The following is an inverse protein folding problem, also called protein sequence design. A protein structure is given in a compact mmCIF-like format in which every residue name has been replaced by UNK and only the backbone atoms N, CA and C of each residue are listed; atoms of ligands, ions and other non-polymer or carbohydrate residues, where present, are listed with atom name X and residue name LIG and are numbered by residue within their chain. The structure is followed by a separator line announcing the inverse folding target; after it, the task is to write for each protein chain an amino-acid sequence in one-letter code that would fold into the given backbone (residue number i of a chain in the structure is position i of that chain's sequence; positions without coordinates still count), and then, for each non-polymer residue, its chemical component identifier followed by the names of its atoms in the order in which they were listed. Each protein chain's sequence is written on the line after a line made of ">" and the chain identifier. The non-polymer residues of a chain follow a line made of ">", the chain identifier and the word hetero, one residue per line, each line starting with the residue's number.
data_IF_596403173417
#
_entry.id   IF_596403173417
#
_cell.length_a   1.000
_cell.length_b   1.000
_cell.length_c   1.000
_cell.angle_alpha   90.00
_cell.angle_beta   90.00
_cell.angle_gamma   90.00
#
_symmetry.space_group_name_H-M   'P 1'
#
loop_
_entity.id
_entity.type
_entity.pdbx_description
1 polymer ?
#
# COMPACT_ATOMS: atom_id res chain seq x y z
N UNK A 1 25.36 4.49 25.15
CA UNK A 1 24.04 4.60 24.75
C UNK A 1 23.85 3.75 23.94
N UNK A 2 22.45 2.62 24.65
CA UNK A 2 21.98 1.48 24.19
C UNK A 2 21.33 1.07 22.47
N UNK A 3 22.44 0.93 21.61
CA UNK A 3 21.52 0.81 20.64
C UNK A 3 20.89 -0.43 20.66
N UNK A 4 19.43 -0.60 21.19
CA UNK A 4 18.87 -2.02 20.93
C UNK A 4 18.70 -2.61 19.18
N UNK A 5 19.58 -3.10 19.04
CA UNK A 5 19.19 -4.05 17.67
C UNK A 5 17.79 -4.65 17.71
N UNK A 6 17.18 -4.26 17.06
CA UNK A 6 15.52 -4.07 16.95
C UNK A 6 15.46 -5.53 16.35
N UNK A 7 15.48 -6.65 16.67
CA UNK A 7 15.19 -8.14 16.34
C UNK A 7 14.65 -7.99 14.82
N UNK A 8 15.12 -8.14 13.59
CA UNK A 8 14.47 -8.19 12.64
C UNK A 8 13.20 -9.22 12.70
N UNK A 9 11.78 -8.32 12.42
CA UNK A 9 10.40 -9.02 12.81
C UNK A 9 10.03 -9.76 11.99
N UNK A 10 9.56 -11.18 11.84
CA UNK A 10 9.74 -12.24 10.63
C UNK A 10 9.22 -12.05 9.80
N UNK A 11 9.08 -11.83 8.55
CA UNK A 11 8.31 -11.81 7.07
C UNK A 11 7.10 -11.45 7.59
N UNK A 12 6.28 -12.31 8.38
CA UNK A 12 4.85 -12.87 9.00
C UNK A 12 4.36 -11.72 9.54
N UNK A 13 5.39 -11.27 10.59
CA UNK A 13 4.95 -10.06 11.85
C UNK A 13 4.67 -8.37 10.87
N UNK A 14 5.54 -8.34 9.38
CA UNK A 14 5.55 -7.67 8.77
C UNK A 14 4.52 -7.65 7.92
N UNK A 15 3.48 -8.82 7.41
CA UNK A 15 2.40 -9.18 6.58
C UNK A 15 1.31 -9.09 7.79
N UNK A 16 1.21 -8.93 8.68
CA UNK A 16 0.30 -8.69 9.70
C UNK A 16 -0.03 -7.09 9.95
N UNK A 17 1.09 -6.09 9.92
CA UNK A 17 1.56 -4.66 9.70
C UNK A 17 1.02 -3.93 8.66
N UNK A 18 1.57 -4.30 7.63
CA UNK A 18 1.30 -4.26 6.66
C UNK A 18 -0.13 -4.24 5.77
N UNK A 19 -0.88 -5.38 6.50
CA UNK A 19 -2.43 -5.55 6.38
C UNK A 19 -3.04 -4.76 6.93
N UNK A 20 -2.39 -4.65 7.98
CA UNK A 20 -3.52 -3.30 9.21
C UNK A 20 -3.11 -2.15 8.50
N UNK A 21 -1.80 -2.02 8.14
CA UNK A 21 -1.65 -0.43 7.35
C UNK A 21 -2.57 -0.15 6.08
N UNK A 22 -2.52 -1.37 4.90
CA UNK A 22 -3.36 -1.03 3.99
C UNK A 22 -5.06 -1.25 4.14
N UNK A 23 -5.08 -1.50 5.07
CA UNK A 23 -6.85 -1.46 5.64
C UNK A 23 -6.92 0.53 6.32
N UNK A 24 -5.76 1.07 6.98
CA UNK A 24 -5.66 2.48 6.72
C UNK A 24 -5.77 3.15 5.87
N UNK A 25 -5.45 3.07 4.95
CA UNK A 25 -5.27 3.78 3.83
C UNK A 25 -6.21 5.19 3.86
N UNK A 26 -7.28 5.02 3.93
CA UNK A 26 -8.16 5.89 4.38
C UNK A 26 -8.22 6.93 5.55
N UNK A 27 -6.90 6.92 6.31
CA UNK A 27 -6.80 7.41 7.91
C UNK A 27 -5.41 7.66 8.03
N UNK A 28 -5.04 8.93 7.10
CA UNK A 28 -3.52 9.25 7.46
C UNK A 28 -3.06 9.92 9.17
N UNK A 29 -4.26 9.98 9.93
CA UNK A 29 -4.01 10.38 11.47
C UNK A 29 -3.25 8.40 12.02
N UNK A 30 -4.36 8.00 11.38
CA UNK A 30 -3.98 6.62 12.11
C UNK A 30 -2.77 6.08 11.15
N UNK A 31 -2.07 6.09 10.27
CA UNK A 31 -1.12 5.94 9.30
C UNK A 31 0.37 6.38 10.00
N UNK A 32 0.23 7.92 10.38
CA UNK A 32 1.12 8.99 10.90
C UNK A 32 1.82 7.90 12.09
N UNK A 33 0.42 8.05 12.86
CA UNK A 33 1.14 7.21 14.53
C UNK A 33 1.01 5.88 13.95
N UNK A 34 1.15 4.93 13.28
CA UNK A 34 1.32 3.92 12.95
C UNK A 34 2.91 3.11 13.26
N UNK A 35 3.43 2.82 14.57
CA UNK A 35 4.61 2.62 14.85
C UNK A 35 5.14 1.09 14.22
N UNK A 36 6.06 1.13 14.07
CA UNK A 36 7.55 0.38 13.29
C UNK A 36 7.23 0.66 11.49
N UNK A 37 6.44 0.59 10.94
CA UNK A 37 6.29 1.02 9.66
C UNK A 37 7.01 2.48 8.95
N UNK A 38 5.98 3.78 9.63
CA UNK A 38 6.68 5.04 9.33
C UNK A 38 8.14 4.75 9.73
N UNK A 39 8.98 4.09 10.72
CA UNK A 39 10.29 4.42 10.79
C UNK A 39 11.18 3.56 9.91
N UNK A 40 10.32 2.94 8.93
CA UNK A 40 11.21 2.76 7.33
C UNK A 40 11.90 3.33 6.86
N UNK A 41 12.92 3.62 6.37
CA UNK A 41 14.12 4.46 6.00
C UNK A 41 13.30 5.29 4.73
N UNK A 42 12.86 4.89 3.64
CA UNK A 42 12.21 5.48 3.11
C UNK A 42 10.96 6.37 3.49
N UNK A 43 10.62 5.81 4.36
CA UNK A 43 9.31 6.70 5.17
C UNK A 43 10.06 7.51 5.43
N UNK A 44 11.01 7.82 6.27
CA UNK A 44 11.77 8.89 6.66
C UNK A 44 12.17 9.83 5.75
N UNK A 45 12.89 9.28 4.56
CA UNK A 45 13.45 10.11 3.72
C UNK A 45 12.11 10.77 2.86
N UNK A 46 10.85 10.12 2.55
CA UNK A 46 10.08 10.83 2.27
C UNK A 46 9.30 11.93 2.94
N UNK A 47 8.81 11.76 4.38
CA UNK A 47 8.58 12.68 5.42
C UNK A 47 9.81 13.97 5.49
N UNK A 48 11.10 13.55 5.74
CA UNK A 48 12.10 14.48 5.56
C UNK A 48 11.85 15.25 4.43
N UNK A 49 11.67 14.84 3.37
CA UNK A 49 11.73 15.77 1.91
C UNK A 49 10.16 16.26 1.80
N UNK A 50 9.37 16.35 2.47
CA UNK A 50 7.74 16.83 2.57
C UNK A 50 7.64 17.49 3.93
N UNK A 51 8.55 17.83 4.84
CA UNK A 51 8.44 18.05 6.78
C UNK A 51 7.47 19.04 6.64
N UNK A 52 6.90 20.28 5.53
CA UNK A 52 6.16 21.12 5.58
C UNK A 52 4.60 20.70 5.09
N UNK A 53 4.71 19.54 4.98
CA UNK A 53 3.12 18.70 5.31
C UNK A 53 2.24 18.33 6.40
N UNK A 54 1.13 18.58 6.91
CA UNK A 54 0.65 17.73 7.47
C UNK A 54 0.53 16.44 7.33
N UNK A 55 0.64 15.37 8.56
CA UNK A 55 1.27 14.29 8.31
C UNK A 55 1.91 13.64 7.54
N UNK A 56 3.44 13.91 7.54
CA UNK A 56 4.36 13.66 6.45
C UNK A 56 4.93 12.24 6.78
N UNK A 57 4.28 11.34 7.72
CA UNK A 57 4.86 10.64 7.61
C UNK A 57 3.88 9.02 7.42
N UNK A 58 2.46 9.50 7.83
CA UNK A 58 1.31 9.11 7.46
C UNK A 58 0.82 9.00 5.80
N UNK A 59 1.23 10.18 5.52
CA UNK A 59 1.66 10.64 3.90
C UNK A 59 2.99 9.17 3.03
N UNK A 60 3.76 9.90 3.48
CA UNK A 60 4.59 8.88 3.06
C UNK A 60 4.77 7.55 3.01
N UNK A 61 4.17 7.06 3.85
CA UNK A 61 3.59 5.50 4.09
C UNK A 61 2.42 4.90 3.13
N UNK A 62 1.42 6.20 3.46
CA UNK A 62 0.37 5.86 2.11
C UNK A 62 1.12 5.80 0.55
N UNK A 63 1.63 6.39 0.11
CA UNK A 63 2.58 6.75 -0.99
C UNK A 63 3.27 5.47 -1.18
N UNK A 64 4.16 5.10 0.15
CA UNK A 64 4.59 3.52 -0.57
C UNK A 64 3.62 2.66 -0.64
N UNK A 65 2.92 2.51 -0.06
CA UNK A 65 1.92 1.60 0.02
C UNK A 65 0.93 1.49 -1.72
N UNK A 66 0.75 2.35 -1.72
CA UNK A 66 0.08 2.83 -2.96
C UNK A 66 0.95 2.44 -3.94
N UNK A 67 1.97 2.65 -4.02
CA UNK A 67 3.05 2.55 -5.23
C UNK A 67 3.60 1.23 -5.31
N UNK A 68 4.05 0.33 -4.31
CA UNK A 68 3.63 -0.84 -3.61
C UNK A 68 2.59 -1.62 -4.40
N UNK A 69 1.34 -1.39 -4.47
CA UNK A 69 0.60 -1.84 -4.77
C UNK A 69 0.02 -1.85 -6.36
N UNK A 70 0.76 -0.67 -7.22
CA UNK A 70 0.62 -0.09 -7.76
C UNK A 70 2.23 -1.24 -9.24
N UNK A 71 2.86 -1.09 -8.28
CA UNK A 71 4.09 -2.05 -8.97
C UNK A 71 3.53 -3.80 -8.92
N UNK A 72 3.02 -4.37 -7.88
CA UNK A 72 2.64 -5.56 -8.26
C UNK A 72 1.50 -6.07 -9.16
N UNK A 73 0.63 -4.74 -9.27
CA UNK A 73 -0.38 -4.55 -10.32
C UNK A 73 0.35 -5.07 -11.85
N UNK A 74 1.16 -3.92 -12.14
CA UNK A 74 1.85 -4.31 -13.42
C UNK A 74 2.97 -5.13 -13.35
N UNK A 75 3.45 -5.65 -12.67
CA UNK A 75 4.04 -6.88 -12.21
C UNK A 75 3.59 -8.26 -12.54
N UNK A 76 2.27 -8.95 -12.10
CA UNK A 76 1.53 -9.80 -12.52
C UNK A 76 0.40 -9.33 -14.29
N UNK A 77 0.28 -8.00 -14.12
CA UNK A 77 -0.60 -7.76 -15.50
C UNK A 77 0.01 -8.41 -16.89
N UNK A 78 1.34 -7.92 -16.58
CA UNK A 78 2.30 -8.64 -17.77
C UNK A 78 2.37 -10.01 -18.20
N UNK A 79 1.59 -11.34 -17.01
CA UNK A 79 1.70 -12.71 -16.93
C UNK A 79 0.46 -12.69 -17.49
N UNK A 80 0.36 -13.18 -18.86
CA UNK A 80 -0.97 -13.75 -19.07
C UNK A 80 -1.86 -14.73 -18.74
N UNK A 81 -2.23 -14.68 -17.52
CA UNK A 81 -2.53 -16.31 -17.04
C UNK A 81 -4.35 -15.34 -16.35
N UNK A 82 -5.68 -16.38 -16.39
CA UNK A 82 -6.21 -15.80 -15.74
C UNK A 82 -6.49 -15.83 -14.13
N UNK A 83 -6.14 -16.57 -13.80
CA UNK A 83 -5.14 -16.25 -12.31
C UNK A 83 -4.59 -15.11 -11.68
N UNK A 84 -4.32 -14.58 -12.90
CA UNK A 84 -3.37 -13.53 -12.44
C UNK A 84 -4.10 -12.02 -12.91
N UNK A 85 -5.16 -12.21 -14.22
CA UNK A 85 -6.31 -11.39 -14.21
C UNK A 85 -7.23 -11.53 -12.75
N UNK A 86 -7.97 -12.29 -12.31
CA UNK A 86 -8.16 -12.46 -11.28
C UNK A 86 -7.93 -11.26 -10.18
N UNK A 87 -6.52 -11.60 -9.76
CA UNK A 87 -5.67 -10.96 -8.49
C UNK A 87 -5.25 -9.78 -9.18
N UNK A 88 -5.46 -9.37 -10.06
CA UNK A 88 -5.17 -7.58 -10.50
C UNK A 88 -6.36 -6.89 -10.01
N UNK A 89 -7.74 -7.89 -10.40
CA UNK A 89 -9.15 -7.06 -10.30
C UNK A 89 -9.11 -7.55 -8.60
N UNK A 90 -8.60 -7.62 -7.89
CA UNK A 90 -8.68 -7.76 -6.42
C UNK A 90 -8.17 -6.70 -6.12
N UNK A 91 -7.01 -6.45 -6.42
CA UNK A 91 -5.79 -4.87 -5.80
C UNK A 91 -6.39 -4.19 -6.50
N UNK A 92 -7.13 -3.89 -7.13
CA UNK A 92 -7.62 -2.44 -7.90
C UNK A 92 -8.92 -2.21 -6.90
N UNK A 93 -10.01 -3.32 -7.08
CA UNK A 93 -11.17 -3.17 -6.58
C UNK A 93 -10.69 -2.94 -4.27
N UNK A 94 -9.46 -3.58 -4.14
CA UNK A 94 -9.68 -3.45 -2.28
C UNK A 94 -9.10 -2.02 -1.94
N UNK A 95 -7.82 -2.01 -2.63
CA UNK A 95 -6.48 -1.11 -2.40
C UNK A 95 -6.40 0.64 -3.43
N UNK A 96 -7.65 0.47 -4.31
CA UNK A 96 -7.42 1.56 -5.72
C UNK A 96 -8.78 2.04 -5.32
N UNK A 97 -9.69 1.40 -5.36
CA UNK A 97 -10.89 1.37 -5.17
C UNK A 97 -11.87 1.62 -3.52
N UNK A 98 -10.59 1.41 -2.81
CA UNK A 98 -11.02 0.84 -1.38
C UNK A 98 -12.54 0.02 -1.21
N UNK A 99 -12.93 -0.81 -1.76
CA UNK A 99 -13.79 -1.71 -1.11
C UNK A 99 -13.62 -2.91 -0.40
N UNK A 100 -14.32 -3.07 0.54
CA UNK A 100 -14.39 -4.03 1.54
C UNK A 100 -14.20 -5.31 0.86
N UNK A 101 -13.66 -6.26 1.56
CA UNK A 101 -13.87 -7.30 1.37
C UNK A 101 -15.00 -7.89 0.73
N UNK A 102 -15.67 -7.79 2.07
CA UNK A 102 -17.41 -8.45 1.61
C UNK A 102 -18.41 -7.47 0.13
N UNK A 103 -18.18 -6.38 -0.20
CA UNK A 103 -18.63 -6.27 -1.48
C UNK A 103 -17.99 -6.89 -2.76
N UNK A 104 -16.50 -7.29 -2.35
CA UNK A 104 -15.85 -7.65 -3.56
C UNK A 104 -16.49 -9.22 -3.98
N UNK A 105 -16.98 -9.96 -1.89
CA UNK A 105 -17.39 -11.19 -2.66
C UNK A 105 -18.95 -10.72 -3.30
N UNK A 106 -19.73 -9.69 -2.75
CA UNK A 106 -20.69 -9.59 -3.29
C UNK A 106 -20.69 -9.72 -4.74
N UNK A 107 -19.84 -8.80 -5.43
CA UNK A 107 -19.89 -8.21 -7.07
C UNK A 107 -19.56 -9.85 -7.46
N UNK A 108 -18.93 -10.65 -7.06
CA UNK A 108 -17.98 -11.84 -7.77
C UNK A 108 -19.50 -13.17 -7.61
N UNK A 109 -20.13 -12.84 -6.51
CA UNK A 109 -21.10 -14.09 -6.04
C UNK A 109 -20.45 -15.00 -5.55
N UNK A 110 -19.19 -15.12 -4.44
CA UNK A 110 -18.52 -15.40 -3.67
C UNK A 110 -18.89 -15.72 -1.81
N UNK A 111 -18.21 -16.12 -1.34
CA UNK A 111 -18.29 -15.41 0.50
C UNK A 111 -16.99 -14.78 0.34
N UNK A 112 -17.22 -14.12 1.35
CA UNK A 112 -16.13 -13.21 1.93
C UNK A 112 -14.61 -14.22 2.04
N UNK A 113 -14.80 -15.38 2.68
CA UNK A 113 -13.78 -16.57 2.84
C UNK A 113 -13.21 -16.98 1.46
N UNK A 114 -13.59 -17.41 0.75
CA UNK A 114 -13.75 -17.77 -0.64
C UNK A 114 -12.76 -16.88 -1.49
N UNK A 115 -13.21 -15.44 -1.58
CA UNK A 115 -12.11 -14.59 -1.95
C UNK A 115 -10.86 -14.15 -1.20
N UNK A 116 -11.27 -14.09 -0.14
CA UNK A 116 -9.41 -14.02 0.64
C UNK A 116 -8.66 -15.23 0.71
N UNK A 117 -9.35 -16.39 1.19
CA UNK A 117 -8.48 -17.69 0.41
C UNK A 117 -7.95 -17.66 -1.28
N UNK A 118 -8.70 -17.60 -2.33
CA UNK A 118 -8.72 -17.52 -3.61
C UNK A 118 -7.14 -16.08 -3.51
N UNK A 119 -7.79 -15.42 -3.46
CA UNK A 119 -7.02 -14.00 -3.58
C UNK A 119 -6.49 -12.59 -2.94
N UNK A 120 -7.22 -12.85 -1.32
CA UNK A 120 -6.96 -11.78 -0.37
C UNK A 120 -5.62 -12.36 -0.07
N UNK A 121 -5.75 -13.47 0.23
CA UNK A 121 -4.01 -13.77 1.26
C UNK A 121 -2.72 -13.57 0.32
N UNK A 122 -3.01 -14.14 -1.32
CA UNK A 122 -1.70 -14.19 -2.24
C UNK A 122 -1.60 -12.34 -2.59
N UNK A 123 -2.35 -11.55 -2.25
CA UNK A 123 -2.42 -10.33 -3.05
C UNK A 123 -1.37 -9.75 -1.61
N UNK A 124 -2.40 -9.81 -0.28
CA UNK A 124 -1.30 -9.23 1.02
C UNK A 124 0.37 -10.00 0.65
N UNK A 125 0.57 -10.75 0.78
CA UNK A 125 1.75 -11.42 0.37
C UNK A 125 2.47 -10.43 -0.34
N UNK A 126 2.20 -10.64 -1.98
CA UNK A 126 3.08 -9.96 -2.96
C UNK A 126 3.14 -8.03 -2.61
N UNK A 127 2.04 -7.37 -1.80
CA UNK A 127 2.39 -6.65 -1.82
C UNK A 127 2.78 -6.25 -0.46
N UNK A 128 2.87 -7.10 0.57
CA UNK A 128 4.14 -6.75 1.60
C UNK A 128 5.45 -7.11 0.69
N UNK A 129 5.89 -8.21 0.47
CA UNK A 129 7.43 -8.46 -0.30
C UNK A 129 7.68 -7.29 -0.98
N UNK A 130 6.50 -6.57 -2.04
CA UNK A 130 7.19 -5.78 -3.00
C UNK A 130 7.18 -4.55 -1.81
N UNK A 131 6.26 -3.76 -0.99
CA UNK A 131 6.53 -2.69 -0.28
C UNK A 131 7.57 -3.33 0.75
N UNK A 132 8.30 -4.20 1.23
CA UNK A 132 9.77 -4.15 2.39
C UNK A 132 11.19 -4.14 0.98
N UNK A 133 11.00 -4.45 -0.02
CA UNK A 133 11.59 -4.10 -1.39
C UNK A 133 11.74 -3.08 -1.35
N UNK A 134 10.68 -1.86 -1.88
CA UNK A 134 11.11 -0.68 -1.86
C UNK A 134 11.65 -0.14 -0.72
N UNK A 135 10.87 -0.57 0.77
CA UNK A 135 11.28 0.26 2.08
C UNK A 135 12.83 0.06 2.12
N UNK A 136 13.40 -1.16 2.01
CA UNK A 136 14.76 -1.95 2.15
C UNK A 136 15.60 -0.98 1.17
N UNK A 137 15.16 -1.00 -0.10
CA UNK A 137 16.16 -0.69 -0.87
C UNK A 137 16.13 1.37 -1.53
N UNK A 138 16.37 1.66 -0.31
CA UNK A 138 16.29 2.90 -0.34
C UNK A 138 17.89 4.09 -0.92
N UNK A 139 18.67 3.35 -1.79
CA UNK A 139 19.43 3.62 -2.42
C UNK A 139 18.98 4.15 -3.97
N UNK A 140 17.73 4.00 -4.46
CA UNK A 140 17.23 4.24 -5.59
C UNK A 140 16.66 4.96 -4.77
N UNK A 141 16.69 6.80 -5.14
CA UNK A 141 15.76 7.90 -5.03
C UNK A 141 14.31 7.53 -5.37
N UNK A 142 12.89 7.12 -4.67
CA UNK A 142 12.01 6.89 -5.41
C UNK A 142 11.17 7.96 -5.96
N UNK A 143 10.56 8.03 -7.17
CA UNK A 143 10.09 9.13 -8.32
C UNK A 143 9.17 8.94 -7.54
N UNK A 144 8.65 9.28 -5.93
CA UNK A 144 7.42 9.16 -5.50
C UNK A 144 6.91 11.03 -5.92
N UNK A 145 5.80 10.76 -7.46
CA UNK A 145 4.88 11.31 -7.29
C UNK A 145 3.73 11.94 -6.33
N UNK A 146 4.39 13.23 -5.71
CA UNK A 146 2.89 13.63 -4.74
C UNK A 146 2.01 13.51 -5.68
N UNK A 147 0.96 12.89 -4.72
CA UNK A 147 -0.58 13.06 -5.46
C UNK A 147 -0.96 14.70 -5.17
N UNK A 148 -1.01 14.79 -6.39
CA UNK A 148 -1.61 16.69 -6.65
C UNK A 148 -2.87 16.78 -6.17
N UNK A 149 -2.42 17.64 -5.17
CA UNK A 149 -3.89 18.07 -4.25
C UNK A 149 -5.00 18.84 -5.10
N UNK A 150 -5.23 19.86 -6.52
CA UNK A 150 -5.73 20.15 -7.12
C UNK A 150 -7.06 19.46 -7.85
N UNK A 151 -8.27 20.23 -6.82
CA UNK A 151 -9.24 20.23 -7.76
C UNK A 151 -9.31 20.91 -8.87
N UNK A 152 -9.25 20.31 -10.42
CA UNK A 152 -9.11 20.35 -11.77
C UNK A 152 -10.69 21.45 -11.44
N UNK A 153 -10.58 22.96 -11.62
CA UNK A 153 -11.39 23.79 -11.68
C UNK A 153 -11.89 23.33 -13.64
N UNK A 154 -12.91 22.90 -13.57
CA UNK A 154 -14.06 23.20 -15.18
C UNK A 154 -13.96 24.04 -15.68
N UNK A 155 -13.72 24.23 -17.05
CA UNK A 155 -13.82 25.49 -17.89
C UNK A 155 -15.16 25.55 -17.79
N UNK A 156 -15.34 26.92 -17.62
CA UNK A 156 -16.94 27.90 -17.48
C UNK A 156 -16.89 28.32 -19.00
N UNK A 157 -17.81 26.99 -19.81
CA UNK A 157 -18.24 27.72 -21.02
C UNK A 157 -19.63 28.62 -21.17
N UNK A 158 -18.45 29.79 -21.46
CA UNK A 158 -19.48 31.03 -21.80
C UNK A 158 -19.98 30.79 -23.18
#
# INVERSE_FOLDING_TARGET
>A
MAESRRGRKSQSDYKVLVGKALTLLGDLFALDEFPILSQLPAVEQWAAAHHHDLLPHGKGLRALLQHAVALVIEKIGDEESGTSARLVQYLQLRYQQGLLVKDIAERWSLSAEQVWRSSGRRALELVTDQFLEIARCSDQKPKLVAPDPRPQKLPTIG
#
